data_IF_097273721247
#
_entry.id   IF_097273721247
#
_cell.length_a   1.000
_cell.length_b   1.000
_cell.length_c   1.000
_cell.angle_alpha   90.00
_cell.angle_beta   90.00
_cell.angle_gamma   90.00
#
_symmetry.space_group_name_H-M   'P 1'
#
loop_
_entity.id
_entity.type
_entity.pdbx_description
1 polymer ?
#
# COMPACT_ATOMS: atom_id res chain seq x y z
N UNK A 1 4.75 -9.59 -14.66
CA UNK A 1 6.17 -8.22 -14.52
C UNK A 1 5.57 -7.54 -13.10
N UNK A 2 4.38 -8.03 -12.85
CA UNK A 2 4.12 -7.04 -11.73
C UNK A 2 4.01 -7.58 -10.27
N UNK A 3 4.05 -8.81 -10.31
CA UNK A 3 5.19 -9.17 -8.63
C UNK A 3 6.16 -8.76 -8.65
N UNK A 4 7.14 -9.03 -9.60
CA UNK A 4 8.20 -8.05 -9.73
C UNK A 4 8.38 -6.26 -8.89
N UNK A 5 7.13 -6.16 -9.61
CA UNK A 5 7.04 -4.88 -9.43
C UNK A 5 6.33 -4.32 -7.48
N UNK A 6 5.88 -5.37 -7.18
CA UNK A 6 5.06 -5.23 -5.79
C UNK A 6 6.66 -6.12 -4.91
N UNK A 7 7.11 -6.69 -5.64
CA UNK A 7 8.62 -6.85 -4.45
C UNK A 7 9.80 -6.18 -4.72
N UNK A 8 9.66 -5.79 -5.57
CA UNK A 8 10.61 -4.00 -5.85
C UNK A 8 10.56 -3.02 -4.68
N UNK A 9 8.92 -2.77 -4.50
CA UNK A 9 8.35 -1.62 -3.53
C UNK A 9 8.93 -2.10 -2.39
N UNK A 10 8.13 -3.32 -2.32
CA UNK A 10 8.57 -3.74 -0.71
C UNK A 10 10.07 -3.72 -0.16
N UNK A 11 11.14 -4.18 -0.87
CA UNK A 11 12.50 -4.07 -0.79
C UNK A 11 12.98 -3.00 -0.64
N UNK A 12 12.23 -1.79 -1.33
CA UNK A 12 12.23 0.14 -1.05
C UNK A 12 12.18 0.10 -0.21
N UNK A 13 11.18 -0.73 0.96
CA UNK A 13 10.70 -0.01 2.14
C UNK A 13 11.88 -0.52 3.44
N UNK A 14 12.40 -1.63 2.82
CA UNK A 14 13.10 -2.22 3.96
C UNK A 14 14.78 -1.45 4.17
N UNK A 15 15.03 -0.53 3.08
CA UNK A 15 16.38 0.16 2.58
C UNK A 15 16.83 1.32 3.83
N UNK A 16 17.38 1.60 4.13
CA UNK A 16 17.72 2.89 4.98
C UNK A 16 17.56 4.09 4.31
N UNK A 17 16.73 5.08 4.71
CA UNK A 17 16.23 6.43 3.94
C UNK A 17 16.14 7.42 4.78
N UNK A 18 16.52 8.83 4.37
CA UNK A 18 15.97 10.10 5.14
C UNK A 18 14.30 10.02 5.71
N UNK A 19 14.23 10.82 6.09
CA UNK A 19 12.27 10.98 6.38
C UNK A 19 11.39 11.31 5.36
N UNK A 20 12.12 11.94 4.35
CA UNK A 20 11.64 12.13 3.08
C UNK A 20 11.64 11.26 2.49
N UNK A 21 12.92 10.42 2.30
CA UNK A 21 12.94 8.87 1.38
C UNK A 21 11.70 8.06 1.81
N UNK A 22 11.78 7.99 3.15
CA UNK A 22 10.82 6.93 3.71
C UNK A 22 9.24 6.93 3.28
N UNK A 23 9.23 8.37 3.54
CA UNK A 23 7.63 9.03 3.07
C UNK A 23 7.31 8.88 1.51
N UNK A 24 8.49 8.53 0.69
CA UNK A 24 8.34 8.75 -0.95
C UNK A 24 8.31 7.16 -0.62
N UNK A 25 8.86 6.15 -0.47
CA UNK A 25 8.74 5.17 -0.49
C UNK A 25 7.55 4.56 -0.21
N UNK A 26 6.64 4.97 1.10
CA UNK A 26 5.22 3.99 1.26
C UNK A 26 4.74 5.13 0.68
N UNK A 27 4.63 6.37 0.22
CA UNK A 27 3.91 6.87 -0.80
C UNK A 27 3.62 5.95 -2.04
N UNK A 28 4.64 5.78 -2.46
CA UNK A 28 4.98 4.67 -3.78
C UNK A 28 4.36 3.11 -3.59
N UNK A 29 4.54 2.40 -2.48
CA UNK A 29 4.01 1.68 -2.02
C UNK A 29 2.24 1.58 -1.90
N UNK A 30 1.67 2.67 -1.35
CA UNK A 30 0.36 2.60 -1.10
C UNK A 30 -0.04 2.54 -2.88
N UNK A 31 0.49 3.41 -3.82
CA UNK A 31 0.32 3.70 -5.02
C UNK A 31 0.18 2.21 -5.77
N UNK A 32 0.88 1.07 -5.53
CA UNK A 32 1.23 -0.34 -5.90
C UNK A 32 -0.11 -0.61 -5.44
N UNK A 33 -0.47 -0.86 -4.23
CA UNK A 33 -1.37 -1.22 -3.33
C UNK A 33 -3.23 -0.79 -3.71
N UNK A 34 -3.14 0.65 -4.08
CA UNK A 34 -4.28 0.69 -4.44
C UNK A 34 -4.44 0.33 -6.43
N UNK A 35 -3.72 0.44 -6.64
CA UNK A 35 -3.82 0.27 -8.37
C UNK A 35 -3.83 -1.74 -8.39
N UNK A 36 -2.98 -2.09 -7.82
CA UNK A 36 -2.73 -3.92 -7.97
C UNK A 36 -4.46 -4.41 -6.93
N UNK A 37 -4.85 -3.39 -6.12
CA UNK A 37 -6.75 -4.09 -5.74
C UNK A 37 -7.72 -3.62 -6.30
N UNK A 38 -7.70 -2.16 -7.32
CA UNK A 38 -8.40 -1.91 -8.48
C UNK A 38 -8.40 -3.11 -9.56
N UNK A 39 -7.00 -3.21 -10.02
CA UNK A 39 -6.79 -4.67 -10.89
C UNK A 39 -7.42 -5.64 -10.12
N UNK A 40 -7.44 -6.00 -9.25
CA UNK A 40 -7.93 -7.52 -8.79
C UNK A 40 -9.67 -7.69 -8.70
N UNK A 41 -10.46 -6.78 -8.31
CA UNK A 41 -11.62 -6.17 -8.53
C UNK A 41 -12.36 -6.67 -9.82
N UNK A 42 -11.40 -6.92 -11.03
CA UNK A 42 -11.86 -7.51 -12.28
C UNK A 42 -11.40 -8.41 -12.53
N UNK A 43 -10.54 -8.92 -11.97
CA UNK A 43 -9.62 -10.09 -11.86
C UNK A 43 -10.21 -11.51 -11.32
N UNK A 44 -10.58 -11.11 -10.23
CA UNK A 44 -11.12 -11.92 -8.88
C UNK A 44 -12.54 -11.50 -8.60
N UNK A 45 -13.84 -12.28 -9.34
CA UNK A 45 -15.46 -11.61 -9.01
C UNK A 45 -15.53 -12.20 -7.66
N UNK A 46 -15.03 -13.02 -7.04
CA UNK A 46 -14.90 -13.69 -5.92
C UNK A 46 -14.16 -13.03 -5.11
N UNK A 47 -14.27 -12.44 -3.93
CA UNK A 47 -14.96 -12.05 -3.00
C UNK A 47 -16.14 -10.65 -3.95
N UNK A 48 -17.18 -10.56 -3.39
CA UNK A 48 -17.78 -9.03 -4.30
C UNK A 48 -17.62 -8.16 -4.73
N UNK A 49 -17.36 -7.48 -5.46
CA UNK A 49 -16.95 -6.05 -5.73
C UNK A 49 -17.52 -5.31 -5.16
N UNK A 50 -18.69 -5.32 -4.23
CA UNK A 50 -18.30 -4.25 -2.71
C UNK A 50 -17.27 -4.22 -2.13
N UNK A 51 -16.77 -5.97 -1.77
CA UNK A 51 -15.55 -6.13 -0.88
C UNK A 51 -14.14 -5.19 -1.19
N UNK A 52 -14.13 -5.42 -2.75
CA UNK A 52 -13.07 -4.47 -4.15
C UNK A 52 -12.89 -3.49 -3.62
N UNK A 53 -14.08 -2.84 -4.22
CA UNK A 53 -14.56 -1.60 -4.00
C UNK A 53 -13.97 -0.63 -1.73
N UNK A 54 -14.42 -1.48 -1.23
CA UNK A 54 -14.14 -1.15 -0.16
C UNK A 54 -12.79 -0.86 0.38
N UNK A 55 -12.44 -2.28 -0.10
CA UNK A 55 -10.39 -2.55 0.25
C UNK A 55 -9.79 -1.55 -0.62
N UNK A 56 -10.09 -1.15 -2.12
CA UNK A 56 -10.29 -0.02 -2.58
C UNK A 56 -10.07 1.49 -2.42
N UNK A 57 -11.44 1.56 -1.27
CA UNK A 57 -11.46 2.66 -0.60
C UNK A 57 -10.24 3.02 -0.03
N UNK A 58 -10.31 1.81 1.12
CA UNK A 58 -9.48 1.88 2.06
C UNK A 58 -7.38 2.42 1.75
N UNK A 59 -7.59 1.95 0.56
CA UNK A 59 -6.30 2.50 0.20
C UNK A 59 -5.50 3.48 -0.47
N UNK A 60 -7.18 3.95 -1.48
CA UNK A 60 -6.83 5.71 -1.82
C UNK A 60 -6.87 6.45 -0.16
N UNK A 61 -7.86 5.90 1.18
CA UNK A 61 -7.68 6.86 2.08
C UNK A 61 -6.16 6.66 2.62
N UNK A 62 -5.79 5.77 3.02
CA UNK A 62 -4.42 5.42 3.67
C UNK A 62 -3.09 6.38 2.53
N UNK A 63 -3.32 6.25 1.52
CA UNK A 63 -2.44 7.11 0.33
C UNK A 63 -2.70 8.64 0.88
N UNK A 64 -4.29 9.14 0.56
CA UNK A 64 -4.25 10.44 1.34
C UNK A 64 -4.52 10.99 2.40
N UNK A 65 -4.14 10.33 3.55
CA UNK A 65 -3.57 10.41 4.89
C UNK A 65 -2.38 10.63 4.73
N UNK A 66 -1.13 9.99 3.88
CA UNK A 66 -0.52 10.35 3.72
C UNK A 66 0.69 11.18 3.04
N UNK A 67 -0.33 11.67 2.12
CA UNK A 67 -0.37 12.72 0.76
C UNK A 67 -0.07 14.54 1.82
N UNK A 68 -0.34 14.25 2.75
CA UNK A 68 -1.10 15.27 3.91
C UNK A 68 0.76 16.08 4.71
N UNK A 69 1.37 14.74 4.65
CA UNK A 69 3.08 15.15 5.32
C UNK A 69 3.77 16.25 4.44
N UNK A 70 3.91 17.04 5.61
CA UNK A 70 4.58 18.16 5.43
C UNK A 70 6.15 17.55 4.18
N UNK A 71 7.53 16.51 4.79
CA UNK A 71 8.29 16.24 4.19
C UNK A 71 8.45 15.42 3.59
N UNK A 72 6.73 15.15 2.98
CA UNK A 72 6.71 14.25 1.82
C UNK A 72 7.27 14.94 0.36
N UNK A 73 8.17 14.50 -0.51
CA UNK A 73 8.64 15.08 -1.51
C UNK A 73 7.38 15.62 -2.31
N UNK A 74 6.95 16.30 -3.47
CA UNK A 74 6.00 16.61 -4.51
C UNK A 74 6.68 15.25 -5.64
N UNK A 75 5.39 14.74 -5.92
CA UNK A 75 5.84 13.51 -6.63
C UNK A 75 5.96 14.45 -8.59
N UNK A 76 6.53 15.77 -8.47
CA UNK A 76 6.06 16.17 -9.54
C UNK A 76 6.74 15.57 -10.66
N UNK A 77 6.28 15.00 -11.69
CA UNK A 77 6.89 14.40 -12.87
C UNK A 77 6.88 12.81 -13.00
N UNK A 78 6.50 11.63 -12.08
CA UNK A 78 6.48 10.63 -11.89
C UNK A 78 4.97 10.12 -11.91
N UNK A 79 4.32 8.99 -13.01
CA UNK A 79 3.71 9.05 -13.38
C UNK A 79 3.05 7.56 -12.22
N UNK A 80 1.55 7.70 -12.15
CA UNK A 80 1.13 6.62 -10.75
C UNK A 80 1.64 4.99 -11.33
N UNK A 81 1.89 4.55 -10.71
CA UNK A 81 2.10 3.05 -10.34
C UNK A 81 0.95 2.24 -11.16
N UNK A 82 1.70 1.21 -12.44
CA UNK A 82 0.70 1.10 -13.32
C UNK A 82 1.23 -0.75 -13.08
N UNK A 83 0.25 -1.33 -12.51
CA UNK A 83 0.37 -2.87 -12.06
C UNK A 83 -0.53 -3.67 -13.61
N UNK A 84 -0.12 -4.54 -14.29
CA UNK A 84 -1.19 -5.31 -14.76
C UNK A 84 -0.99 -6.58 -14.68
N UNK A 85 -1.88 -7.21 -13.60
CA UNK A 85 -1.98 -8.30 -13.10
C UNK A 85 -2.66 -9.34 -14.03
N UNK A 86 -2.60 -9.01 -14.72
CA UNK A 86 -3.62 -10.48 -15.99
C UNK A 86 -3.07 -11.77 -16.42
N UNK A 87 -1.73 -12.18 -15.63
CA UNK A 87 -1.57 -13.10 -15.83
C UNK A 87 -0.98 -14.31 -14.64
N UNK A 88 -1.03 -13.67 -13.13
CA UNK A 88 -0.95 -14.16 -12.20
C UNK A 88 -2.00 -14.75 -11.42
N UNK A 89 -2.00 -15.50 -10.47
CA UNK A 89 -3.47 -16.13 -9.98
C UNK A 89 -3.58 -14.99 -8.85
N UNK A 90 -4.58 -14.77 -8.79
CA UNK A 90 -5.27 -13.83 -7.72
C UNK A 90 -4.46 -14.41 -6.08
N UNK A 91 -4.98 -15.34 -5.97
CA UNK A 91 -4.31 -16.00 -4.63
C UNK A 91 -2.76 -15.68 -4.52
N UNK A 92 -1.63 -15.42 -5.20
CA UNK A 92 -0.50 -15.40 -5.43
C UNK A 92 -0.03 -13.95 -5.71
N UNK A 93 -1.58 -13.23 -5.87
CA UNK A 93 -0.92 -11.65 -6.02
C UNK A 93 -1.33 -11.00 -4.52
N UNK A 94 -2.76 -11.12 -4.19
CA UNK A 94 -3.36 -11.17 -2.56
C UNK A 94 -2.04 -11.30 -1.90
N UNK A 95 -1.53 -12.64 -1.78
CA UNK A 95 0.10 -12.99 -0.65
C UNK A 95 0.67 -12.05 -1.08
N UNK A 96 1.28 -11.48 -1.93
CA UNK A 96 2.33 -10.32 -2.57
C UNK A 96 1.99 -8.97 -1.52
N UNK A 97 0.41 -8.85 -2.18
CA UNK A 97 -0.42 -7.25 -1.37
C UNK A 97 -0.40 -7.70 -0.07
N UNK A 98 -0.77 -8.36 0.78
CA UNK A 98 -0.41 -8.97 2.35
C UNK A 98 0.95 -8.60 2.69
N UNK A 99 2.29 -9.23 2.27
CA UNK A 99 3.47 -9.40 2.48
C UNK A 99 4.10 -7.06 2.10
N UNK A 100 3.49 -7.08 1.22
CA UNK A 100 3.47 -5.79 1.10
C UNK A 100 2.90 -4.37 2.10
N UNK A 101 1.43 -5.05 2.09
CA UNK A 101 1.15 -4.14 3.66
C UNK A 101 1.81 -4.24 4.70
N UNK A 102 1.67 -5.27 4.92
CA UNK A 102 2.57 -5.35 6.58
C UNK A 102 4.08 -5.01 6.53
N UNK A 103 4.63 -4.55 5.64
CA UNK A 103 5.93 -3.95 5.87
C UNK A 103 5.66 -2.42 5.64
N UNK A 104 4.66 -2.20 4.85
CA UNK A 104 4.35 -0.92 4.81
C UNK A 104 4.31 -0.02 6.13
N UNK A 105 3.08 -0.91 7.36
CA UNK A 105 2.19 -0.51 7.87
C UNK A 105 3.67 -0.40 9.24
N UNK A 106 4.60 -1.60 8.89
CA UNK A 106 5.97 -1.20 10.09
C UNK A 106 6.45 0.06 9.73
N UNK A 107 7.26 0.34 8.27
CA UNK A 107 8.09 1.19 7.94
C UNK A 107 6.81 2.67 7.92
N UNK A 108 6.00 2.92 8.13
CA UNK A 108 4.93 4.24 8.20
C UNK A 108 5.13 4.32 9.96
N UNK A 109 4.83 3.33 10.62
CA UNK A 109 5.58 2.97 12.20
C UNK A 109 7.15 3.67 12.94
N UNK A 110 8.19 3.35 11.51
CA UNK A 110 9.04 3.80 11.97
C UNK A 110 8.99 5.14 11.60
N UNK A 111 8.73 5.27 10.51
CA UNK A 111 8.94 7.00 9.67
C UNK A 111 8.09 8.36 10.87
N UNK A 112 7.00 7.85 11.69
CA UNK A 112 6.30 8.08 12.59
C UNK A 112 7.28 8.58 13.93
N UNK A 113 8.11 7.10 14.37
CA UNK A 113 9.09 7.34 15.16
C UNK A 113 9.97 8.47 15.22
N UNK A 114 10.85 8.07 13.68
CA UNK A 114 11.65 9.11 13.13
C UNK A 114 11.82 10.91 12.63
N UNK A 115 10.33 10.43 12.52
CA UNK A 115 10.05 12.24 12.50
C UNK A 115 10.09 12.93 13.66
N UNK A 116 10.75 14.47 13.21
CA UNK A 116 10.56 15.32 14.36
C UNK A 116 9.28 16.47 13.88
N UNK A 117 8.72 15.92 13.56
CA UNK A 117 7.21 17.02 13.13
C UNK A 117 6.09 16.10 13.13
N UNK A 118 5.35 16.59 14.22
CA UNK A 118 3.95 16.01 15.05
C UNK A 118 3.05 15.97 13.53
N UNK A 119 2.85 16.61 12.88
CA UNK A 119 2.01 16.83 11.72
C UNK A 119 2.58 15.36 10.64
N UNK A 120 3.82 15.36 10.62
CA UNK A 120 4.33 13.96 9.61
C UNK A 120 4.12 12.62 10.37
N UNK A 121 4.30 12.54 11.32
CA UNK A 121 3.77 11.59 12.27
C UNK A 121 2.33 11.28 12.28
N UNK A 122 1.40 12.12 12.73
CA UNK A 122 0.09 12.04 12.03
C UNK A 122 -0.72 11.66 11.08
N UNK A 123 -0.06 12.31 10.04
CA UNK A 123 0.03 11.41 8.55
C UNK A 123 0.61 9.84 8.30
N UNK A 124 1.46 9.50 9.11
CA UNK A 124 2.10 8.19 9.12
C UNK A 124 1.17 7.31 9.92
N UNK A 125 1.03 7.80 11.31
CA UNK A 125 0.03 6.48 12.01
C UNK A 125 -1.21 6.39 11.59
N UNK A 126 -1.84 7.71 10.81
CA UNK A 126 -3.34 7.03 10.43
C UNK A 126 -3.14 6.68 9.00
N UNK A 127 -2.07 7.05 8.12
CA UNK A 127 -2.48 5.89 7.19
C UNK A 127 -1.72 4.44 7.04
N UNK A 128 -1.15 4.29 8.65
CA UNK A 128 -0.56 2.80 9.24
C UNK A 128 -1.89 2.31 9.68
N UNK A 129 -2.61 2.97 10.50
CA UNK A 129 -3.90 2.49 10.48
C UNK A 129 -4.63 2.03 9.64
N UNK A 130 -4.79 2.79 8.80
CA UNK A 130 -5.98 2.27 7.60
C UNK A 130 -5.08 1.25 6.72
N UNK A 131 -4.04 1.19 6.55
CA UNK A 131 -3.22 0.14 5.78
C UNK A 131 -3.41 -1.62 6.66
N UNK A 132 -3.59 -1.22 8.06
CA UNK A 132 -3.34 -2.22 9.01
C UNK A 132 -5.01 -3.16 9.17
N UNK A 133 -6.06 -2.19 8.78
CA UNK A 133 -7.67 -2.28 8.44
C UNK A 133 -7.69 -3.11 6.84
N UNK A 134 -7.27 -3.12 6.34
CA UNK A 134 -6.87 -3.20 4.62
C UNK A 134 -5.99 -4.35 4.39
N UNK A 135 -4.92 -4.63 5.43
CA UNK A 135 -4.36 -6.18 5.55
C UNK A 135 -5.26 -6.93 6.02
N UNK A 136 -6.12 -6.71 7.16
CA UNK A 136 -7.30 -7.64 7.89
C UNK A 136 -8.13 -8.13 7.15
N UNK A 137 -8.83 -7.44 6.11
CA UNK A 137 -9.21 -7.20 4.93
C UNK A 137 -8.79 -8.36 4.03
N UNK A 138 -7.98 -7.93 3.52
CA UNK A 138 -7.09 -8.68 2.17
C UNK A 138 -7.12 -10.25 2.99
N UNK A 139 -6.38 -10.64 4.16
CA UNK A 139 -6.10 -11.66 4.82
C UNK A 139 -7.69 -12.55 4.88
N UNK A 140 -9.02 -11.90 5.34
CA UNK A 140 -10.13 -12.46 5.52
C UNK A 140 -9.94 -12.94 4.02
N UNK A 141 -10.45 -12.60 2.57
CA UNK A 141 -10.25 -13.04 1.59
C UNK A 141 -9.60 -14.36 1.25
N UNK A 142 -8.13 -13.97 1.78
CA UNK A 142 -7.52 -15.01 1.23
C UNK A 142 -7.96 -16.48 1.83
N UNK A 143 -8.63 -16.57 3.02
CA UNK A 143 -8.93 -17.92 3.85
C UNK A 143 -10.06 -18.07 3.41
N UNK A 144 -11.18 -17.80 2.25
CA UNK A 144 -12.12 -17.51 2.02
C UNK A 144 -11.97 -18.51 0.89
N UNK A 145 -10.77 -18.60 0.37
CA UNK A 145 -10.41 -19.14 -1.23
C UNK A 145 -9.37 -20.33 -0.75
N UNK A 146 -9.69 -20.85 0.52
CA UNK A 146 -8.98 -22.14 0.65
C UNK A 146 -9.92 -23.42 1.00
#
# INVERSE_FOLDING_TARGET
MSLSLIRTVRTALADPHTIPGRLAAAHRALEVLETAVHDLAFLDPDPPLLFWTTVHSDAVRARAALAGARSLPSPAGRPPATVALGAEEPATVIAALLELAEALVLHLVEAANATRHDGDKACCLHAALITHELTTSLRNASHEHR
#
